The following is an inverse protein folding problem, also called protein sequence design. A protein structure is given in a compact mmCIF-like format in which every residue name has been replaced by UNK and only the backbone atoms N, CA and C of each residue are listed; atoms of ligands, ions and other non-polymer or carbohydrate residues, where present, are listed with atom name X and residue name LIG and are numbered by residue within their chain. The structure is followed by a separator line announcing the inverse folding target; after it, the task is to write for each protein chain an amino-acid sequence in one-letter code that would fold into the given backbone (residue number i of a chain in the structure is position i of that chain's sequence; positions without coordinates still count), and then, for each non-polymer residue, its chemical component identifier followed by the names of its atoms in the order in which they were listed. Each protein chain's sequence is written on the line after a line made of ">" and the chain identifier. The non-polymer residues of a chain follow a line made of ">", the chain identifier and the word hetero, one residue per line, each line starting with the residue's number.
data_IF_599646886986
#
_entry.id   IF_599646886986
#
_cell.length_a   1.000
_cell.length_b   1.000
_cell.length_c   1.000
_cell.angle_alpha   90.00
_cell.angle_beta   90.00
_cell.angle_gamma   90.00
#
_symmetry.space_group_name_H-M   'P 1'
#
loop_
_entity.id
_entity.type
_entity.pdbx_description
1 polymer ?
#
# COMPACT_ATOMS: atom_id res chain seq x y z
N UNK A 1 -2.80 11.06 9.52
CA UNK A 1 -2.43 9.89 9.70
C UNK A 1 -3.01 8.98 8.51
N UNK A 2 -2.00 8.10 8.01
CA UNK A 2 -1.92 7.54 6.34
C UNK A 2 -1.64 6.07 6.57
N UNK A 3 -3.19 5.33 5.96
CA UNK A 3 -2.98 3.72 5.31
C UNK A 3 -2.44 3.65 4.11
N UNK A 4 -1.64 2.95 3.62
CA UNK A 4 -0.94 2.44 2.50
C UNK A 4 -0.86 0.91 2.16
N UNK A 5 -1.48 0.60 0.75
CA UNK A 5 -1.30 -0.62 0.41
C UNK A 5 -0.27 -0.94 -0.37
N UNK A 6 0.71 -2.01 -0.09
CA UNK A 6 1.96 -2.58 -0.68
C UNK A 6 1.50 -3.45 -1.61
N UNK A 7 1.72 -4.08 -2.33
CA UNK A 7 1.68 -5.52 -3.04
C UNK A 7 0.77 -5.61 -3.76
N UNK A 8 -0.10 -4.55 -3.97
CA UNK A 8 -1.55 -4.35 -4.13
C UNK A 8 -2.16 -5.22 -5.75
N UNK A 9 -1.13 -5.30 -6.49
CA UNK A 9 -1.10 -5.68 -7.98
C UNK A 9 0.16 -6.85 -8.38
N UNK A 10 1.27 -6.58 -7.64
CA UNK A 10 2.30 -7.37 -7.68
C UNK A 10 1.88 -8.88 -7.32
N UNK A 11 0.96 -9.64 -5.94
CA UNK A 11 0.92 -10.62 -5.94
C UNK A 11 -0.43 -10.72 -6.11
N UNK A 12 -1.49 -10.24 -7.20
CA UNK A 12 -2.37 -10.39 -7.62
C UNK A 12 -2.45 -11.15 -8.70
N UNK A 13 -1.16 -10.98 -9.42
CA UNK A 13 -0.37 -11.68 -11.13
C UNK A 13 -0.21 -12.76 -10.99
N UNK A 14 -1.34 -13.50 -11.58
CA UNK A 14 -1.14 -14.95 -12.11
C UNK A 14 0.20 -15.62 -12.55
N UNK A 15 0.39 -14.32 -13.42
CA UNK A 15 1.79 -14.57 -14.28
C UNK A 15 3.19 -14.31 -13.91
N UNK A 16 3.79 -14.67 -12.78
CA UNK A 16 5.23 -14.33 -13.00
C UNK A 16 6.24 -13.71 -13.74
N UNK A 17 6.68 -13.96 -15.03
CA UNK A 17 6.79 -12.89 -16.06
C UNK A 17 6.44 -11.98 -16.07
N UNK A 18 5.10 -11.60 -16.55
CA UNK A 18 4.44 -10.51 -16.37
C UNK A 18 5.12 -9.21 -14.94
N UNK A 19 5.19 -9.88 -14.08
CA UNK A 19 5.55 -9.11 -12.88
C UNK A 19 7.07 -8.22 -13.26
N UNK A 20 7.62 -9.11 -13.86
CA UNK A 20 9.04 -8.60 -14.92
C UNK A 20 9.01 -7.67 -15.95
N UNK A 21 8.24 -8.46 -16.80
CA UNK A 21 8.16 -7.65 -18.46
C UNK A 21 7.25 -6.05 -18.09
N UNK A 22 6.16 -6.57 -17.05
CA UNK A 22 5.54 -5.05 -16.99
C UNK A 22 5.72 -4.11 -16.05
N UNK A 23 6.73 -4.29 -14.96
CA UNK A 23 7.41 -3.57 -13.98
C UNK A 23 7.27 -2.19 -13.41
N UNK A 24 7.42 -1.63 -14.95
CA UNK A 24 6.82 0.08 -14.62
C UNK A 24 5.68 0.52 -14.53
N UNK A 25 4.44 -0.64 -15.39
CA UNK A 25 3.35 -0.19 -15.27
C UNK A 25 3.00 -0.72 -13.85
N UNK A 26 3.18 -1.61 -13.28
CA UNK A 26 2.71 -2.58 -12.32
C UNK A 26 3.16 -1.30 -10.94
N UNK A 27 4.47 -0.53 -10.93
CA UNK A 27 5.07 0.54 -10.00
C UNK A 27 4.13 1.73 -10.29
N UNK A 28 3.70 2.09 -11.39
CA UNK A 28 2.81 3.61 -11.68
C UNK A 28 1.47 2.83 -11.24
N UNK A 29 0.93 1.62 -10.96
CA UNK A 29 -0.59 1.85 -10.77
C UNK A 29 -0.29 1.47 -9.00
N UNK A 30 0.65 0.55 -8.16
CA UNK A 30 0.73 1.04 -7.28
C UNK A 30 1.07 2.05 -6.36
N UNK A 31 1.71 3.18 -7.08
CA UNK A 31 1.87 3.99 -6.36
C UNK A 31 0.83 5.02 -6.54
N UNK A 32 -0.26 4.57 -7.80
CA UNK A 32 -1.29 5.48 -7.78
C UNK A 32 -2.42 4.95 -7.03
N UNK A 33 -2.51 4.08 -6.90
CA UNK A 33 -3.40 3.27 -5.98
C UNK A 33 -3.18 2.84 -4.79
N UNK A 34 -1.80 3.05 -4.01
CA UNK A 34 -1.45 2.60 -2.57
C UNK A 34 -1.91 2.93 -1.36
N UNK A 35 -2.89 4.64 -1.76
CA UNK A 35 -3.51 5.81 -0.76
C UNK A 35 -5.34 5.56 -1.04
N UNK A 36 -5.33 4.78 -1.73
CA UNK A 36 -7.21 4.55 -2.41
C UNK A 36 -7.78 3.04 -1.52
N UNK A 37 -9.10 3.67 -1.42
CA UNK A 37 -10.00 2.19 -0.53
C UNK A 37 -10.08 1.82 -2.23
N UNK A 38 -10.46 0.60 -2.41
CA UNK A 38 -10.15 -1.12 -1.62
C UNK A 38 -9.10 -1.10 -1.68
N UNK A 39 -8.19 -0.34 -2.38
CA UNK A 39 -6.54 -1.35 -2.88
C UNK A 39 -5.82 -1.40 -1.11
N UNK A 40 -5.90 -0.42 -0.78
CA UNK A 40 -5.46 -0.42 1.01
C UNK A 40 -5.21 -2.12 1.31
N UNK A 41 -6.69 -2.45 1.48
CA UNK A 41 -7.11 -3.26 1.91
C UNK A 41 -6.76 -4.99 1.27
N UNK A 42 -6.68 -4.75 0.01
CA UNK A 42 -6.86 -5.94 -0.30
C UNK A 42 -4.88 -5.76 -0.84
N UNK A 43 -4.02 -5.12 -0.43
CA UNK A 43 -2.67 -5.44 -0.64
C UNK A 43 -2.41 -6.24 0.85
N UNK A 44 -1.13 -7.08 0.41
CA UNK A 44 -0.56 -8.23 1.23
C UNK A 44 -0.17 -7.58 2.58
N UNK A 45 0.31 -6.45 2.21
CA UNK A 45 0.47 -5.26 3.57
C UNK A 45 0.26 -4.15 3.61
N UNK A 46 -0.29 -3.57 4.51
CA UNK A 46 -0.83 -2.49 5.01
C UNK A 46 0.34 -1.22 5.87
N UNK A 47 0.49 -0.82 5.58
CA UNK A 47 1.46 0.48 5.91
C UNK A 47 0.56 1.75 6.73
N UNK A 48 0.75 1.53 7.98
CA UNK A 48 0.29 2.50 8.79
C UNK A 48 1.40 3.46 9.70
N UNK A 49 0.83 4.85 9.56
CA UNK A 49 1.46 5.72 10.25
C UNK A 49 0.70 6.11 11.30
N UNK A 50 0.90 6.12 11.81
CA UNK A 50 0.59 6.31 13.98
C UNK A 50 1.75 7.58 14.28
N UNK A 51 0.95 8.60 14.98
CA UNK A 51 1.56 9.49 15.73
C UNK A 51 0.98 9.26 17.23
N UNK A 52 1.61 9.02 17.86
CA UNK A 52 2.11 8.99 19.19
C UNK A 52 1.12 10.22 19.96
N UNK A 53 0.15 9.70 20.71
CA UNK A 53 -0.61 10.93 20.85
C UNK A 53 -0.35 11.40 22.06
N UNK A 54 0.54 12.95 22.13
CA UNK A 54 0.87 13.46 23.10
C UNK A 54 -0.14 13.82 24.36
N UNK A 55 0.47 12.54 25.17
CA UNK A 55 -0.47 12.62 27.00
C UNK A 55 -0.33 14.50 27.30
N UNK A 56 -1.43 15.24 27.08
CA UNK A 56 -1.68 16.48 27.81
C UNK A 56 -2.47 15.82 29.25
N UNK A 57 -1.28 15.11 30.28
CA UNK A 57 -1.76 15.23 31.50
C UNK A 57 -0.89 15.48 32.02
N UNK A 58 -1.41 17.25 32.28
CA UNK A 58 -1.55 18.25 32.90
C UNK A 58 -2.91 18.47 33.65
N UNK A 59 -2.88 17.70 34.82
CA UNK A 59 -3.26 17.86 35.93
C UNK A 59 -3.33 17.54 37.18
#
# INVERSE_FOLDING_TARGET
>A
MGKTGVRVFHDYLREKHQQRDCYEALLELETRYCRQEPYITLGRYIHVTARKPQSKDKV
#
